data_IF_076363017915
#
_entry.id   IF_076363017915
#
_cell.length_a   1.000
_cell.length_b   1.000
_cell.length_c   1.000
_cell.angle_alpha   90.00
_cell.angle_beta   90.00
_cell.angle_gamma   90.00
#
_symmetry.space_group_name_H-M   'P 1'
#
loop_
_entity.id
_entity.type
_entity.pdbx_description
1 polymer ?
#
# COMPACT_ATOMS: atom_id res chain seq x y z
N UNK A 1 -41.58 -22.28 -7.91
CA UNK A 1 -40.08 -22.55 -8.65
C UNK A 1 -39.28 -21.85 -7.44
N UNK A 2 -39.32 -22.46 -6.66
CA UNK A 2 -38.58 -23.78 -6.02
C UNK A 2 -37.31 -23.94 -6.34
N UNK A 3 -36.41 -24.11 -5.06
CA UNK A 3 -34.67 -24.46 -5.07
C UNK A 3 -34.70 -25.78 -4.64
N UNK A 4 -33.80 -26.08 -6.01
CA UNK A 4 -33.38 -27.61 -6.10
C UNK A 4 -32.28 -27.68 -4.98
N UNK A 5 -32.55 -28.88 -4.05
CA UNK A 5 -31.26 -28.86 -3.18
C UNK A 5 -31.59 -30.64 -3.26
N UNK A 6 -30.13 -30.72 -3.91
CA UNK A 6 -29.85 -32.03 -3.97
C UNK A 6 -29.01 -32.64 -2.90
N UNK A 7 -29.40 -33.34 -1.72
CA UNK A 7 -28.71 -34.18 -0.64
C UNK A 7 -28.19 -35.26 -1.35
N UNK A 8 -26.92 -35.60 -1.25
CA UNK A 8 -26.60 -37.14 -1.39
C UNK A 8 -26.95 -37.71 -0.23
N UNK A 9 -27.99 -38.89 0.11
CA UNK A 9 -28.01 -39.84 0.84
C UNK A 9 -26.76 -40.35 1.28
N UNK A 10 -26.46 -40.98 2.41
CA UNK A 10 -25.69 -42.29 2.56
C UNK A 10 -26.50 -42.83 3.72
N UNK A 11 -26.37 -44.32 3.59
CA UNK A 11 -27.47 -45.15 4.26
C UNK A 11 -26.98 -45.24 5.58
N UNK A 12 -28.38 -45.52 6.30
CA UNK A 12 -28.30 -46.15 7.90
C UNK A 12 -27.88 -47.64 7.96
N UNK A 13 -27.12 -47.79 8.25
CA UNK A 13 -26.97 -49.46 9.34
C UNK A 13 -27.08 -49.21 10.94
N UNK A 14 -28.11 -49.91 11.22
CA UNK A 14 -28.60 -50.50 12.62
C UNK A 14 -27.51 -50.96 13.55
N UNK A 15 -27.65 -50.60 14.84
CA UNK A 15 -27.85 -51.56 16.08
C UNK A 15 -26.29 -50.91 16.81
N UNK A 16 -26.31 -51.30 18.58
CA UNK A 16 -27.44 -50.86 19.19
C UNK A 16 -26.86 -50.38 20.55
N UNK A 17 -27.65 -50.04 21.65
CA UNK A 17 -27.51 -49.26 22.56
C UNK A 17 -26.95 -50.43 23.86
N UNK A 18 -25.68 -50.26 24.21
CA UNK A 18 -24.83 -50.35 25.21
C UNK A 18 -24.69 -49.51 26.11
N UNK A 19 -24.54 -49.27 27.15
CA UNK A 19 -23.87 -48.78 28.38
C UNK A 19 -22.87 -48.83 29.06
N UNK A 20 -21.85 -47.81 28.89
CA UNK A 20 -21.17 -48.09 29.80
C UNK A 20 -19.27 -46.63 29.26
N UNK A 21 -19.38 -46.04 30.07
CA UNK A 21 -17.91 -45.58 30.28
C UNK A 21 -16.83 -45.12 29.20
N UNK A 22 -16.36 -43.87 29.24
CA UNK A 22 -14.99 -42.99 28.33
C UNK A 22 -15.25 -41.88 27.33
N UNK A 23 -15.93 -40.84 27.34
CA UNK A 23 -15.66 -39.75 26.76
C UNK A 23 -14.54 -40.29 26.00
N UNK A 24 -14.56 -39.78 24.71
CA UNK A 24 -13.63 -40.34 23.38
C UNK A 24 -13.40 -38.71 23.71
N UNK A 25 -12.06 -37.84 24.03
CA UNK A 25 -11.85 -36.42 23.62
C UNK A 25 -11.41 -36.57 22.13
N UNK A 26 -12.61 -36.00 21.34
CA UNK A 26 -12.34 -35.44 19.67
C UNK A 26 -11.19 -35.07 20.14
N UNK A 27 -10.32 -35.96 19.26
CA UNK A 27 -8.96 -35.37 18.56
C UNK A 27 -9.48 -34.74 17.58
N UNK A 28 -9.65 -33.34 17.50
CA UNK A 28 -9.69 -32.14 16.33
C UNK A 28 -8.67 -32.58 15.53
N UNK A 29 -8.06 -32.65 14.32
CA UNK A 29 -6.95 -33.15 13.30
C UNK A 29 -6.86 -31.52 13.80
N UNK A 30 -5.39 -31.15 14.16
CA UNK A 30 -4.51 -29.88 14.23
C UNK A 30 -4.20 -29.98 12.66
N UNK A 31 -4.77 -29.69 12.15
CA UNK A 31 -4.48 -29.68 10.27
C UNK A 31 -4.45 -28.23 10.10
N UNK A 32 -2.99 -28.22 10.07
CA UNK A 32 -2.37 -26.93 9.72
C UNK A 32 -3.20 -26.72 8.39
N UNK A 33 -4.05 -25.72 8.13
CA UNK A 33 -4.32 -25.67 6.79
C UNK A 33 -3.40 -24.28 6.19
N UNK A 34 -1.88 -25.13 5.68
CA UNK A 34 -1.35 -23.94 5.05
C UNK A 34 -2.24 -23.50 4.06
N UNK A 35 -2.78 -22.49 3.68
CA UNK A 35 -2.84 -22.10 2.77
C UNK A 35 -1.71 -21.23 2.07
N UNK A 36 -1.02 -21.89 1.60
CA UNK A 36 0.74 -21.30 0.65
C UNK A 36 0.11 -19.91 -0.58
N UNK A 37 -0.66 -18.59 0.35
CA UNK A 37 -1.00 -17.25 -0.30
C UNK A 37 0.34 -16.62 -0.72
N UNK A 38 1.61 -16.79 0.10
CA UNK A 38 2.80 -16.15 0.41
C UNK A 38 3.34 -16.51 -1.34
N UNK A 39 3.17 -15.87 -2.23
CA UNK A 39 3.81 -16.22 -3.51
C UNK A 39 4.33 -14.63 -4.33
N UNK A 40 4.41 -13.58 -3.93
CA UNK A 40 4.82 -12.33 -4.22
C UNK A 40 6.14 -11.93 -3.54
N UNK A 41 6.87 -11.54 -4.11
CA UNK A 41 8.21 -10.88 -3.59
C UNK A 41 7.99 -9.32 -3.20
N UNK A 42 7.46 -8.72 -4.08
CA UNK A 42 7.11 -7.34 -4.46
C UNK A 42 5.66 -7.16 -4.93
N UNK A 43 4.85 -6.04 -4.32
CA UNK A 43 3.68 -5.18 -4.74
C UNK A 43 4.31 -3.79 -5.14
N UNK A 44 3.79 -3.22 -6.52
CA UNK A 44 4.13 -1.85 -6.52
C UNK A 44 2.79 -1.21 -6.81
N UNK A 45 1.92 -0.34 -5.77
CA UNK A 45 0.66 -0.06 -6.20
C UNK A 45 1.06 1.35 -6.24
N UNK A 46 -0.02 1.88 -7.14
CA UNK A 46 0.14 3.20 -7.84
C UNK A 46 1.55 2.46 -8.81
N UNK A 47 1.97 1.81 -9.52
CA UNK A 47 3.00 1.19 -9.84
C UNK A 47 3.21 2.40 -11.34
N UNK A 48 2.50 2.98 -11.92
CA UNK A 48 2.50 4.50 -12.98
C UNK A 48 3.40 3.35 -14.23
N UNK A 49 4.19 3.86 -14.34
CA UNK A 49 5.41 3.19 -15.40
C UNK A 49 6.52 2.05 -14.94
N UNK A 50 5.68 1.21 -13.44
CA UNK A 50 6.41 0.01 -13.36
C UNK A 50 7.47 -0.17 -12.83
N UNK A 51 8.20 0.60 -12.43
CA UNK A 51 9.80 0.86 -12.05
C UNK A 51 10.30 -0.17 -10.82
N UNK A 52 9.59 -0.11 -9.87
CA UNK A 52 9.99 -0.91 -8.73
C UNK A 52 9.62 -2.10 -9.09
N UNK A 53 8.25 -2.76 -9.50
CA UNK A 53 8.03 -4.15 -9.97
C UNK A 53 9.05 -5.02 -10.95
N UNK A 54 9.72 -3.76 -12.06
CA UNK A 54 9.82 -4.16 -13.13
C UNK A 54 11.56 -4.57 -12.47
N UNK A 55 12.10 -4.06 -11.48
CA UNK A 55 13.38 -4.11 -11.07
C UNK A 55 13.36 -5.22 -10.27
N UNK A 56 12.33 -5.49 -9.19
CA UNK A 56 12.35 -7.16 -8.92
C UNK A 56 11.86 -8.36 -9.94
N UNK A 57 11.39 -8.00 -10.77
CA UNK A 57 11.61 -8.70 -12.07
C UNK A 57 12.88 -9.07 -12.65
N UNK A 58 13.51 -8.11 -13.14
CA UNK A 58 14.91 -8.10 -13.50
C UNK A 58 15.80 -9.51 -12.67
N UNK A 59 15.91 -8.97 -11.62
CA UNK A 59 16.74 -10.22 -10.41
C UNK A 59 15.61 -11.36 -10.58
N UNK A 60 14.90 -11.35 -11.29
CA UNK A 60 14.30 -12.92 -10.90
C UNK A 60 12.91 -13.22 -9.63
N UNK A 61 12.93 -12.04 -9.47
CA UNK A 61 11.74 -11.86 -8.33
C UNK A 61 10.30 -11.92 -8.17
N UNK A 62 9.71 -12.50 -7.92
CA UNK A 62 7.75 -12.61 -8.47
C UNK A 62 7.38 -10.97 -7.79
N UNK A 63 6.73 -10.42 -8.56
CA UNK A 63 6.15 -9.12 -8.62
C UNK A 63 5.09 -8.81 -9.75
N UNK A 64 3.83 -8.48 -8.41
CA UNK A 64 2.83 -7.15 -9.25
C UNK A 64 2.70 -6.14 -9.23
N UNK A 65 2.17 -5.64 -10.13
CA UNK A 65 1.66 -3.89 -10.43
C UNK A 65 0.23 -3.74 -9.70
N UNK A 66 -0.01 -2.73 -9.32
CA UNK A 66 -1.93 -2.13 -9.24
C UNK A 66 -1.57 -0.70 -10.00
N UNK A 67 -2.48 -0.76 -10.92
CA UNK A 67 -2.39 0.65 -11.29
C UNK A 67 -3.44 0.69 -12.64
N UNK A 68 -4.41 1.75 -12.12
CA UNK A 68 -5.25 2.22 -12.82
C UNK A 68 -5.69 2.19 -14.06
N UNK A 69 -4.39 2.58 -15.25
CA UNK A 69 -4.53 2.59 -16.35
C UNK A 69 -4.14 1.19 -16.71
N UNK A 70 -4.01 0.05 -16.44
CA UNK A 70 -3.95 -1.54 -16.50
C UNK A 70 -5.44 -1.87 -16.27
N UNK A 71 -6.02 -1.77 -15.37
CA UNK A 71 -7.16 -1.91 -15.03
C UNK A 71 -8.30 -1.33 -14.30
N UNK A 72 -9.33 -0.21 -14.53
CA UNK A 72 -10.30 0.82 -14.28
C UNK A 72 -11.17 -0.15 -13.08
N UNK A 73 -11.32 -0.97 -12.89
CA UNK A 73 -12.22 -1.57 -12.39
C UNK A 73 -11.49 -2.34 -10.92
N UNK A 74 -10.62 -3.61 -11.03
CA UNK A 74 -9.79 -4.21 -10.00
C UNK A 74 -8.67 -3.57 -9.57
N UNK A 75 -7.95 -2.83 -10.60
CA UNK A 75 -6.52 -1.53 -9.83
C UNK A 75 -7.26 -0.24 -10.02
N UNK A 76 -8.67 0.10 -9.70
CA UNK A 76 -8.43 1.53 -8.88
C UNK A 76 -9.00 0.95 -7.31
N UNK A 77 -8.19 1.77 -6.89
CA UNK A 77 -8.17 1.86 -4.86
C UNK A 77 -9.47 2.49 -4.28
N UNK A 78 -10.06 3.65 -5.60
CA UNK A 78 -11.52 3.85 -5.20
C UNK A 78 -12.83 3.19 -5.54
N UNK A 79 -12.46 1.98 -5.96
CA UNK A 79 -13.58 0.70 -6.58
C UNK A 79 -13.39 -0.09 -4.93
N UNK A 80 -14.29 -0.60 -4.99
CA UNK A 80 -14.62 -1.47 -3.81
C UNK A 80 -13.86 -2.73 -3.98
N UNK A 81 -13.82 -3.25 -5.00
CA UNK A 81 -13.16 -3.98 -5.40
C UNK A 81 -12.20 -4.04 -5.73
N UNK A 82 -11.49 -3.10 -6.76
CA UNK A 82 -10.29 -2.30 -6.79
C UNK A 82 -9.18 -2.53 -5.34
N UNK A 83 -9.92 -2.08 -4.27
CA UNK A 83 -9.51 -2.16 -3.35
C UNK A 83 -9.66 -3.80 -2.77
N UNK A 84 -9.92 -3.98 -2.31
CA UNK A 84 -10.10 -5.56 -2.40
C UNK A 84 -9.22 -6.04 -2.67
N UNK A 85 -8.74 -6.26 -3.84
CA UNK A 85 -7.74 -6.47 -5.02
C UNK A 85 -6.50 -6.07 -4.40
N UNK A 86 -6.50 -4.69 -4.00
CA UNK A 86 -5.06 -4.17 -3.26
C UNK A 86 -4.48 -4.87 -2.13
N UNK A 87 -5.76 -5.32 -1.12
CA UNK A 87 -5.78 -6.22 0.26
C UNK A 87 -5.09 -7.45 -0.32
N UNK A 88 -5.46 -8.07 -1.34
CA UNK A 88 -5.54 -9.95 -1.88
C UNK A 88 -3.79 -9.88 -2.03
N UNK A 89 -3.25 -8.36 -3.11
CA UNK A 89 -1.73 -8.47 -3.34
C UNK A 89 -1.16 -8.28 -2.60
N UNK A 90 -1.52 -7.24 -1.59
CA UNK A 90 -0.39 -7.23 0.01
C UNK A 90 -0.31 -7.98 0.65
N UNK A 91 -1.38 -9.36 0.85
CA UNK A 91 -1.18 -10.75 1.90
C UNK A 91 -0.71 -11.95 0.97
N UNK A 92 -0.30 -11.32 -0.34
CA UNK A 92 0.24 -12.37 -0.90
C UNK A 92 1.87 -12.17 -1.24
N UNK A 93 2.12 -10.72 -0.34
CA UNK A 93 3.61 -11.16 0.23
C UNK A 93 4.39 -12.34 1.14
N UNK A 94 5.58 -12.56 0.56
CA UNK A 94 6.31 -13.24 1.82
C UNK A 94 6.32 -12.61 3.09
N UNK A 95 5.99 -13.23 4.12
CA UNK A 95 6.01 -12.01 5.49
C UNK A 95 7.80 -11.57 5.93
N UNK A 96 8.58 -12.43 5.50
CA UNK A 96 9.65 -12.63 5.63
C UNK A 96 11.16 -11.36 4.83
N UNK A 97 10.36 -11.79 3.73
CA UNK A 97 11.02 -10.76 2.30
C UNK A 97 10.17 -9.96 1.76
N UNK A 98 8.93 -10.42 1.46
CA UNK A 98 8.32 -9.31 0.50
C UNK A 98 8.34 -7.73 0.91
N UNK A 99 8.04 -7.00 0.21
CA UNK A 99 7.70 -5.65 -0.09
C UNK A 99 6.98 -5.37 -0.73
N UNK A 100 6.09 -4.46 0.00
CA UNK A 100 4.97 -3.93 -0.99
C UNK A 100 5.31 -2.12 -0.91
N UNK A 101 5.20 -1.30 -2.04
CA UNK A 101 5.86 -0.08 -2.53
C UNK A 101 4.62 0.79 -2.58
N UNK A 102 4.25 1.36 -2.13
CA UNK A 102 2.93 2.75 -2.46
C UNK A 102 3.47 3.91 -2.71
N UNK A 103 3.25 4.47 -3.93
CA UNK A 103 3.06 5.74 -4.16
C UNK A 103 1.94 6.13 -4.51
N UNK A 104 0.86 6.73 -3.49
CA UNK A 104 -0.19 7.27 -3.85
C UNK A 104 -0.07 9.01 -4.67
N UNK A 105 -1.47 9.24 -5.59
CA UNK A 105 -1.42 10.21 -6.21
C UNK A 105 -1.00 11.43 -5.17
N UNK A 106 0.35 12.64 -5.36
CA UNK A 106 0.23 13.36 -4.80
C UNK A 106 -0.18 14.53 -5.13
N UNK A 107 -0.73 15.13 -6.22
CA UNK A 107 -1.23 16.26 -6.74
C UNK A 107 -1.96 16.96 -6.20
N UNK A 108 -2.80 16.46 -4.73
CA UNK A 108 -3.58 17.34 -4.37
C UNK A 108 -2.84 17.88 -2.75
N UNK A 109 -1.84 17.05 -2.72
CA UNK A 109 -1.01 17.34 -1.06
C UNK A 109 0.32 18.19 -1.44
N UNK A 110 0.90 18.45 -2.21
CA UNK A 110 1.95 18.96 -2.29
C UNK A 110 1.69 20.42 -2.54
N UNK A 111 2.96 21.49 -2.16
CA UNK A 111 2.70 23.20 -1.88
C UNK A 111 1.93 23.29 -2.93
N UNK A 112 2.63 23.23 -4.41
CA UNK A 112 1.58 23.77 -5.24
C UNK A 112 0.16 23.84 -5.42
N UNK A 113 -0.35 23.00 -4.99
CA UNK A 113 -2.00 22.21 -4.96
C UNK A 113 -2.44 22.91 -3.99
N UNK A 114 -1.53 23.51 -2.69
CA UNK A 114 -2.35 23.50 -1.34
C UNK A 114 -3.08 24.79 -1.52
N UNK A 115 -2.79 25.87 -2.44
CA UNK A 115 -3.88 27.10 -2.69
C UNK A 115 -5.38 26.35 -3.19
N UNK A 116 -5.27 25.85 -4.04
CA UNK A 116 -6.77 25.15 -4.63
C UNK A 116 -7.31 24.32 -3.71
N UNK A 117 -6.21 23.13 -3.16
CA UNK A 117 -6.99 22.50 -2.21
C UNK A 117 -7.15 22.56 -1.20
N UNK A 118 -7.00 24.08 -0.91
CA UNK A 118 -6.65 24.21 0.69
C UNK A 118 -6.57 23.16 1.86
N UNK A 119 -5.55 22.46 1.43
CA UNK A 119 -4.96 21.20 2.10
C UNK A 119 -3.36 22.07 3.26
N UNK A 120 -3.67 22.34 4.13
CA UNK A 120 -2.44 22.38 5.44
C UNK A 120 -2.26 21.43 6.62
N UNK A 121 -1.49 21.89 6.88
CA UNK A 121 -0.90 20.54 8.56
C UNK A 121 -2.76 21.02 9.51
N UNK A 122 -3.39 21.42 9.70
CA UNK A 122 -3.83 22.41 10.67
C UNK A 122 -5.72 21.54 9.66
N UNK A 123 -5.49 22.19 8.20
CA UNK A 123 -6.42 21.21 7.75
C UNK A 123 -6.21 19.96 6.30
N UNK A 124 -5.69 18.97 6.99
CA UNK A 124 -5.27 17.94 5.90
C UNK A 124 -6.58 17.63 5.21
N UNK A 125 -7.34 17.56 5.52
CA UNK A 125 -8.42 17.12 4.15
C UNK A 125 -9.04 18.39 3.53
N UNK A 126 -8.23 19.60 3.22
CA UNK A 126 -8.61 20.22 2.18
C UNK A 126 -9.90 21.29 2.43
N UNK A 127 -10.22 21.78 0.90
CA UNK A 127 -12.05 21.94 1.47
C UNK A 127 -12.68 21.01 0.53
N UNK A 128 -13.48 20.11 1.74
CA UNK A 128 -14.22 18.88 1.26
C UNK A 128 -15.36 19.19 0.39
N UNK A 129 -16.22 20.66 0.73
CA UNK A 129 -17.14 20.87 -0.26
C UNK A 129 -17.07 21.10 -1.35
N UNK A 130 -15.75 21.51 -2.09
CA UNK A 130 -15.23 22.13 -3.28
C UNK A 130 -14.93 20.94 -4.35
N UNK A 131 -14.78 20.23 -4.12
CA UNK A 131 -14.63 19.10 -5.02
C UNK A 131 -14.76 17.64 -5.03
N UNK A 132 -15.10 16.96 -5.89
CA UNK A 132 -15.08 15.69 -6.16
C UNK A 132 -14.00 15.14 -6.03
N UNK A 133 -12.51 15.51 -6.34
CA UNK A 133 -11.29 14.86 -6.11
C UNK A 133 -10.61 14.66 -5.17
N UNK A 134 -10.79 16.56 -4.26
CA UNK A 134 -10.62 16.24 -3.03
C UNK A 134 -10.97 15.25 -2.26
N UNK A 135 -12.28 14.60 -2.33
CA UNK A 135 -12.92 13.72 -1.43
C UNK A 135 -12.73 12.25 -1.82
N UNK A 136 -12.01 12.16 -3.24
CA UNK A 136 -11.79 11.07 -3.64
C UNK A 136 -10.25 10.48 -3.21
N UNK A 137 -9.14 12.04 -3.17
CA UNK A 137 -8.14 12.28 -2.73
C UNK A 137 -7.99 11.42 -1.06
N UNK A 138 -9.15 11.77 -0.67
CA UNK A 138 -9.11 11.68 1.28
C UNK A 138 -9.51 10.35 1.26
N UNK A 139 -10.26 9.62 0.07
CA UNK A 139 -10.86 8.27 0.20
C UNK A 139 -9.64 7.49 -0.27
N UNK A 140 -8.70 7.44 -1.39
CA UNK A 140 -7.68 7.20 -1.85
C UNK A 140 -6.86 6.95 -0.42
N UNK A 141 -6.31 7.95 0.19
CA UNK A 141 -5.51 7.80 1.71
C UNK A 141 -6.10 7.31 2.78
N UNK A 142 -7.07 7.31 3.07
CA UNK A 142 -7.68 6.48 4.11
C UNK A 142 -7.81 4.81 3.51
N UNK A 143 -7.96 4.41 2.46
CA UNK A 143 -7.51 3.01 1.38
C UNK A 143 -6.05 2.64 1.99
N UNK A 144 -5.36 3.74 1.60
CA UNK A 144 -3.76 3.37 1.53
C UNK A 144 -3.75 2.57 3.07
N UNK A 145 -4.16 3.93 3.80
CA UNK A 145 -3.72 3.78 5.22
C UNK A 145 -4.26 2.54 6.06
N UNK A 146 -5.68 2.09 5.33
CA UNK A 146 -5.81 0.77 5.68
C UNK A 146 -5.59 -0.28 5.56
N UNK A 147 -4.60 -0.34 4.12
CA UNK A 147 -3.81 -1.43 4.05
C UNK A 147 -2.79 -1.72 4.61
N UNK A 148 -1.48 -0.49 4.88
CA UNK A 148 -0.62 -0.16 5.55
C UNK A 148 -0.74 -0.95 6.89
N UNK A 149 -2.16 -0.84 7.60
CA UNK A 149 -2.48 -0.98 8.91
C UNK A 149 -2.65 -2.05 8.73
N UNK A 150 -3.23 -2.73 8.18
CA UNK A 150 -3.42 -4.11 7.85
C UNK A 150 -1.98 -5.05 8.05
N UNK A 151 -0.92 -4.37 6.73
CA UNK A 151 -0.08 -4.86 7.07
C UNK A 151 0.81 -4.94 7.83
N UNK A 152 1.21 -3.62 8.81
CA UNK A 152 1.42 -3.84 10.29
C UNK A 152 1.36 -4.90 11.26
N UNK A 153 -0.46 -5.13 10.83
CA UNK A 153 -0.73 -6.19 12.35
C UNK A 153 -0.08 -7.27 11.64
N UNK A 154 0.02 -7.84 10.39
CA UNK A 154 0.07 -8.93 9.84
C UNK A 154 2.04 -9.26 9.80
N UNK A 155 2.78 -7.74 10.13
CA UNK A 155 4.06 -8.29 10.21
C UNK A 155 4.85 -8.01 8.70
N UNK A 156 4.07 -7.47 7.99
CA UNK A 156 4.76 -7.14 6.22
C UNK A 156 5.12 -5.96 6.17
N UNK A 157 6.46 -6.06 5.46
CA UNK A 157 6.76 -5.42 5.64
C UNK A 157 6.71 -4.05 4.27
N UNK A 158 6.24 -2.96 4.34
CA UNK A 158 6.10 -1.68 3.20
C UNK A 158 7.07 -0.45 3.00
N UNK A 159 7.22 0.28 2.40
CA UNK A 159 7.47 1.36 2.20
C UNK A 159 6.21 2.48 1.30
N UNK A 160 6.31 3.41 1.57
CA UNK A 160 5.18 4.39 1.22
C UNK A 160 5.65 5.69 0.78
N UNK A 161 5.96 6.22 -0.29
CA UNK A 161 6.44 7.47 -0.72
C UNK A 161 5.69 8.41 -1.05
N UNK A 162 6.26 9.78 -0.99
CA UNK A 162 5.31 11.06 -1.02
C UNK A 162 6.65 11.63 -1.39
N UNK A 163 6.08 13.01 -2.21
CA UNK A 163 7.11 14.61 -2.55
C UNK A 163 7.59 14.60 -0.82
N UNK A 164 8.58 15.34 -0.28
CA UNK A 164 8.81 15.97 0.52
C UNK A 164 7.98 17.08 1.16
N UNK A 165 7.55 17.82 -0.18
CA UNK A 165 6.41 19.10 0.26
C UNK A 165 4.86 18.77 0.30
N UNK A 166 4.68 17.02 0.62
CA UNK A 166 3.32 16.70 1.00
C UNK A 166 3.17 16.57 2.19
N UNK A 167 1.73 17.55 2.75
CA UNK A 167 0.99 17.20 3.77
C UNK A 167 0.65 16.02 3.93
N UNK A 168 0.62 14.66 3.11
CA UNK A 168 -0.08 13.54 3.32
C UNK A 168 -0.56 13.34 4.64
N UNK A 169 0.86 13.31 5.55
CA UNK A 169 1.29 12.57 6.86
C UNK A 169 0.23 13.51 7.44
N UNK A 170 -0.07 14.54 7.67
CA UNK A 170 -1.10 14.95 8.55
C UNK A 170 -2.77 14.44 8.61
N UNK A 171 -2.71 13.55 7.27
CA UNK A 171 -4.36 12.86 7.26
C UNK A 171 -4.64 12.07 8.50
N UNK A 172 -5.82 12.02 9.20
CA UNK A 172 -6.12 11.21 9.99
C UNK A 172 -6.19 9.72 10.40
N UNK A 173 -6.06 9.51 8.91
CA UNK A 173 -5.80 7.98 8.96
C UNK A 173 -4.35 7.37 9.12
N UNK A 174 -3.69 8.65 8.57
CA UNK A 174 -2.43 8.55 8.66
C UNK A 174 -1.52 8.46 9.74
N UNK A 175 -2.24 9.25 10.92
CA UNK A 175 -2.16 9.76 12.30
C UNK A 175 -2.35 8.59 13.03
N UNK A 176 -3.17 8.24 12.61
CA UNK A 176 -4.12 7.09 13.21
C UNK A 176 -3.05 5.79 13.18
N UNK A 177 -2.12 4.84 11.64
CA UNK A 177 -1.40 4.27 11.85
C UNK A 177 0.01 4.43 12.37
N UNK A 178 0.38 6.06 12.18
CA UNK A 178 1.75 6.33 12.92
C UNK A 178 1.67 6.37 14.95
N UNK A 179 0.08 6.33 15.10
CA UNK A 179 -0.48 5.94 16.76
C UNK A 179 -0.34 4.89 17.07
N UNK A 180 -0.77 3.92 16.03
CA UNK A 180 -1.09 2.21 16.72
C UNK A 180 0.34 1.79 16.11
N UNK A 181 1.16 2.04 15.13
CA UNK A 181 2.72 0.96 14.87
C UNK A 181 3.70 2.49 14.82
N UNK A 182 4.81 2.04 15.14
CA UNK A 182 6.00 2.46 14.74
C UNK A 182 6.31 2.75 13.52
N UNK A 183 6.26 3.88 13.07
CA UNK A 183 6.69 4.11 11.87
C UNK A 183 7.69 5.17 11.77
N UNK A 184 8.72 4.77 10.75
CA UNK A 184 10.17 4.92 10.26
C UNK A 184 10.19 5.97 8.89
N UNK A 185 10.78 7.12 8.95
CA UNK A 185 10.63 8.20 8.14
C UNK A 185 12.17 8.53 6.99
N UNK A 186 12.48 8.47 6.12
CA UNK A 186 13.34 8.79 5.47
C UNK A 186 13.22 9.81 4.32
N UNK A 187 14.39 10.45 4.56
CA UNK A 187 14.69 11.36 2.99
C UNK A 187 15.53 10.97 2.01
N UNK A 188 15.15 10.63 0.60
CA UNK A 188 15.58 10.50 -0.26
C UNK A 188 15.91 11.67 -1.62
N UNK A 189 16.96 11.59 -2.19
CA UNK A 189 16.83 12.48 -3.71
C UNK A 189 16.52 11.49 -4.87
N UNK A 190 15.58 11.96 -5.36
CA UNK A 190 15.25 10.83 -6.47
C UNK A 190 15.86 10.72 -7.63
N UNK A 191 16.87 11.73 -7.28
CA UNK A 191 18.40 12.36 -8.94
C UNK A 191 19.52 10.96 -8.17
N UNK A 192 19.68 10.92 -6.85
CA UNK A 192 20.30 9.85 -6.62
C UNK A 192 20.07 8.21 -6.98
N UNK A 193 18.65 7.92 -7.45
CA UNK A 193 17.93 6.98 -8.11
C UNK A 193 17.97 7.09 -9.89
N UNK A 194 18.24 7.71 -10.45
CA UNK A 194 18.79 8.08 -11.86
C UNK A 194 17.27 9.15 -12.32
N UNK A 195 16.87 9.84 -11.61
CA UNK A 195 15.73 10.52 -11.71
C UNK A 195 16.60 12.18 -12.53
N UNK A 196 15.64 12.70 -13.18
CA UNK A 196 15.89 13.77 -14.24
C UNK A 196 16.24 14.88 -13.53
N UNK A 197 15.41 14.78 -12.09
CA UNK A 197 15.90 15.99 -11.11
C UNK A 197 16.10 15.85 -9.78
N UNK A 198 16.80 16.28 -8.86
CA UNK A 198 16.61 16.39 -7.18
C UNK A 198 15.90 16.32 -6.77
N UNK A 199 14.55 15.84 -7.15
CA UNK A 199 13.44 16.24 -6.00
C UNK A 199 13.07 15.33 -5.31
N UNK A 200 13.26 15.95 -3.58
CA UNK A 200 13.56 15.18 -2.72
C UNK A 200 12.29 14.65 -2.20
N UNK A 201 12.13 13.25 -1.73
CA UNK A 201 10.77 12.71 -1.40
C UNK A 201 11.43 11.27 -0.08
N UNK A 202 9.91 11.68 0.38
CA UNK A 202 9.64 10.99 2.41
C UNK A 202 9.49 9.42 1.72
N UNK A 203 10.22 8.81 2.33
CA UNK A 203 9.68 7.39 2.64
C UNK A 203 9.19 6.73 3.95
N UNK A 204 8.23 6.44 3.89
CA UNK A 204 7.72 5.75 5.41
C UNK A 204 7.66 4.27 5.24
N UNK A 205 7.99 3.58 6.57
CA UNK A 205 7.61 1.86 6.60
C UNK A 205 8.34 1.51 7.81
N UNK A 206 7.17 0.70 8.25
CA UNK A 206 7.40 0.05 9.80
C UNK A 206 8.84 -1.35 9.56
N UNK A 207 9.54 -1.00 8.88
CA UNK A 207 10.87 -1.42 8.91
C UNK A 207 11.96 -0.36 8.96
N UNK A 208 13.13 -0.37 9.95
CA UNK A 208 13.70 0.79 9.89
C UNK A 208 14.86 0.29 9.06
N UNK A 209 15.45 -1.15 8.97
CA UNK A 209 16.84 -1.23 8.56
C UNK A 209 16.21 -1.09 6.69
N UNK A 210 15.08 -1.37 6.48
CA UNK A 210 14.82 -1.19 5.03
C UNK A 210 14.51 0.28 4.32
N UNK A 211 14.32 1.21 5.36
CA UNK A 211 14.46 2.70 4.81
C UNK A 211 15.99 3.12 4.85
N UNK A 212 16.84 2.58 5.62
CA UNK A 212 18.06 3.00 6.16
C UNK A 212 19.03 2.14 5.16
N UNK A 213 18.35 1.72 4.61
CA UNK A 213 19.38 0.70 2.86
C UNK A 213 19.23 1.56 1.95
N UNK A 214 17.97 2.39 1.94
CA UNK A 214 17.50 3.57 0.53
C UNK A 214 17.78 4.47 1.18
N UNK A 215 19.15 5.21 1.95
CA UNK A 215 19.81 6.46 1.70
C UNK A 215 21.22 6.19 0.82
N UNK A 216 20.62 7.36 -0.09
CA UNK A 216 21.71 7.70 -1.03
C UNK A 216 21.91 8.89 -1.16
N UNK A 217 23.03 9.41 -1.00
CA UNK A 217 23.73 10.84 -1.22
C UNK A 217 23.17 11.51 -2.53
N UNK A 218 23.13 12.95 -2.62
CA UNK A 218 22.79 13.31 -3.95
C UNK A 218 24.11 12.98 -5.02
N UNK A 219 24.15 12.13 -5.70
CA UNK A 219 24.98 12.05 -7.20
C UNK A 219 25.72 13.59 -7.18
N UNK A 220 26.71 13.52 -7.66
CA UNK A 220 27.18 14.67 -8.49
C UNK A 220 27.44 15.03 -9.87
N UNK A 221 25.72 14.34 -10.51
CA UNK A 221 25.42 14.86 -11.88
C UNK A 221 25.12 16.53 -11.87
N UNK A 222 25.58 16.82 -12.79
CA UNK A 222 25.24 18.43 -13.44
C UNK A 222 23.94 18.35 -13.89
N UNK A 223 23.24 18.85 -12.56
CA UNK A 223 21.56 19.34 -12.74
C UNK A 223 21.91 20.37 -14.10
N UNK A 224 21.14 20.06 -14.83
CA UNK A 224 20.81 20.90 -16.46
C UNK A 224 20.40 22.93 -15.65
N UNK A 225 20.90 23.60 -16.66
CA UNK A 225 20.91 25.07 -16.17
C UNK A 225 19.36 25.26 -16.60
N UNK A 226 18.50 24.26 -17.20
CA UNK A 226 17.17 24.56 -17.31
C UNK A 226 16.14 24.50 -15.90
N UNK A 227 16.74 24.10 -14.81
CA UNK A 227 16.23 23.68 -13.21
C UNK A 227 16.59 25.19 -12.91
N UNK A 228 17.73 25.86 -13.41
CA UNK A 228 18.13 26.63 -12.69
C UNK A 228 17.83 28.31 -12.65
N UNK A 229 16.90 27.93 -13.72
CA UNK A 229 16.70 29.62 -14.31
C UNK A 229 15.86 30.09 -13.12
N UNK A 230 16.49 30.78 -12.36
CA UNK A 230 15.68 31.67 -11.36
C UNK A 230 14.56 32.51 -11.77
N UNK A 231 13.87 32.30 -10.75
CA UNK A 231 12.74 33.65 -10.04
C UNK A 231 13.34 34.36 -10.74
N UNK A 232 13.13 34.98 -12.11
CA UNK A 232 13.36 36.83 -12.64
C UNK A 232 12.89 37.66 -11.54
N UNK A 233 13.61 38.03 -10.73
CA UNK A 233 13.02 39.37 -9.61
C UNK A 233 12.32 40.10 -10.28
N UNK A 234 11.12 40.24 -10.15
CA UNK A 234 10.35 41.72 -10.21
C UNK A 234 10.97 42.74 -9.67
N UNK A 235 11.67 43.47 -10.74
CA UNK A 235 12.26 44.71 -10.94
C UNK A 235 10.52 45.84 -10.67
N UNK A 236 11.10 46.25 -9.50
CA UNK A 236 10.23 47.51 -8.80
C UNK A 236 9.32 48.48 -10.06
#
# INVERSE_FOLDING_TARGET
MIYDTTLCNVGDTLYPFTSGTAQPRLGIPRGTFHLQFEDLSCVELFAGVKTVARGFQYYGFSAATYEIADDGIYQDILNPLGFCFALSLCIRLFKEAGLAWFAPVCSSWVWINRHTSGRSQERPLGYQQCSAVQLAMNVMVGRCMACLTMMCALGLPFILEQPSTSVMEYHPCFQFLARQFRIYKAFVWMGSYGGDSPKGTWLYSNVEALIKDLYLPLCDKKWGAKMVRRLVALNT
#
